data_IF_128188364722
#
_entry.id   IF_128188364722
#
_cell.length_a   1.000
_cell.length_b   1.000
_cell.length_c   1.000
_cell.angle_alpha   90.00
_cell.angle_beta   90.00
_cell.angle_gamma   90.00
#
_symmetry.space_group_name_H-M   'P 1'
#
loop_
_entity.id
_entity.type
_entity.pdbx_description
1 polymer ?
#
# COMPACT_ATOMS: atom_id res chain seq x y z
N UNK A 1 -3.88 6.27 -21.81
CA UNK A 1 -3.43 6.19 -20.34
C UNK A 1 -3.25 4.59 -20.08
N UNK A 2 -2.72 3.92 -19.58
CA UNK A 2 -2.23 2.77 -19.25
C UNK A 2 -3.04 2.44 -17.78
N UNK A 3 -3.52 1.47 -17.61
CA UNK A 3 -3.81 1.34 -16.24
C UNK A 3 -3.46 1.57 -14.82
N UNK A 4 -2.26 1.57 -15.02
CA UNK A 4 -1.11 1.70 -13.91
C UNK A 4 -1.01 3.56 -13.59
N UNK A 5 -1.43 4.05 -14.69
CA UNK A 5 -1.24 5.73 -14.80
C UNK A 5 -2.92 6.39 -14.24
N UNK A 6 -3.95 5.10 -14.56
CA UNK A 6 -5.18 6.16 -13.88
C UNK A 6 -5.33 5.47 -12.44
N UNK A 7 -4.68 4.61 -11.85
CA UNK A 7 -4.78 3.87 -10.69
C UNK A 7 -3.49 5.06 -9.56
N UNK A 8 -2.52 5.15 -10.39
CA UNK A 8 -1.71 6.46 -9.77
C UNK A 8 -2.79 7.90 -9.35
N UNK A 9 -3.21 8.25 -10.54
CA UNK A 9 -4.17 9.42 -10.54
C UNK A 9 -5.04 9.44 -9.38
N UNK A 10 -5.85 8.11 -9.10
CA UNK A 10 -6.91 8.09 -7.98
C UNK A 10 -6.10 7.98 -6.87
N UNK A 11 -5.01 7.41 -6.68
CA UNK A 11 -4.03 7.21 -5.32
C UNK A 11 -3.51 8.55 -5.04
N UNK A 12 -3.14 9.22 -6.31
CA UNK A 12 -2.60 10.34 -5.61
C UNK A 12 -1.34 10.80 -5.18
N UNK A 13 -0.68 11.52 -4.34
CA UNK A 13 0.50 11.68 -3.14
C UNK A 13 0.12 11.17 -2.26
N UNK A 14 1.14 10.18 -1.91
CA UNK A 14 2.32 10.04 -1.88
C UNK A 14 2.88 8.78 -2.70
N UNK A 15 1.86 8.33 -3.39
CA UNK A 15 2.67 7.31 -4.50
C UNK A 15 3.32 7.69 -5.66
N UNK A 16 4.06 6.74 -5.84
CA UNK A 16 4.78 7.50 -7.04
C UNK A 16 4.77 5.68 -8.40
N UNK A 17 5.29 5.70 -9.61
CA UNK A 17 5.46 4.63 -10.29
C UNK A 17 7.01 4.16 -10.04
N UNK A 18 7.43 2.89 -9.60
CA UNK A 18 8.91 2.83 -10.22
C UNK A 18 9.18 1.52 -10.60
N UNK A 19 10.34 1.21 -11.26
CA UNK A 19 10.28 0.02 -12.12
C UNK A 19 11.17 -1.07 -10.63
N UNK A 20 10.42 -2.10 -11.17
CA UNK A 20 10.91 -3.23 -9.62
C UNK A 20 11.03 -4.56 -10.63
N UNK A 21 12.14 -5.09 -10.85
CA UNK A 21 12.53 -6.15 -11.67
C UNK A 21 12.05 -6.03 -13.34
N UNK A 22 12.17 -5.02 -13.77
CA UNK A 22 11.82 -4.19 -15.17
C UNK A 22 10.41 -4.18 -15.45
N UNK A 23 9.53 -4.07 -14.08
CA UNK A 23 8.14 -3.92 -14.27
C UNK A 23 7.38 -2.76 -13.40
N UNK A 24 6.78 -1.66 -13.64
CA UNK A 24 6.36 -0.38 -13.79
C UNK A 24 5.25 -1.06 -12.61
N UNK A 25 5.57 -0.35 -11.29
CA UNK A 25 4.44 -0.62 -10.08
C UNK A 25 4.21 0.70 -9.25
N UNK A 26 2.95 0.40 -8.46
CA UNK A 26 2.92 2.05 -8.24
C UNK A 26 3.86 1.29 -6.68
N UNK A 27 4.62 2.11 -6.52
CA UNK A 27 4.85 2.30 -4.84
C UNK A 27 5.54 3.54 -4.09
N UNK A 28 5.52 3.42 -2.51
CA UNK A 28 5.29 4.17 -1.62
C UNK A 28 6.12 3.79 -0.89
N UNK A 29 7.11 4.59 -1.01
CA UNK A 29 7.90 4.10 0.77
C UNK A 29 7.91 4.97 2.01
N UNK A 30 7.84 5.06 3.27
CA UNK A 30 7.37 5.46 4.24
C UNK A 30 8.19 4.80 5.57
N UNK A 31 8.85 5.45 6.18
CA UNK A 31 9.35 5.23 7.37
C UNK A 31 10.80 4.23 6.99
N UNK A 32 11.09 2.97 7.71
CA UNK A 32 11.98 1.68 7.49
C UNK A 32 10.79 0.29 6.60
N UNK A 33 9.80 1.29 5.61
CA UNK A 33 9.18 0.35 4.87
C UNK A 33 8.82 1.32 3.02
N UNK A 34 8.50 -0.06 2.51
CA UNK A 34 7.81 0.91 0.99
C UNK A 34 6.88 -0.53 1.01
N UNK A 35 6.45 0.17 0.28
CA UNK A 35 4.97 -0.65 -0.86
C UNK A 35 4.92 -0.77 -2.31
N UNK A 36 4.98 -2.14 -2.81
CA UNK A 36 4.64 -2.07 -4.63
C UNK A 36 3.37 -2.69 -4.52
N UNK A 37 3.22 -2.17 -5.13
CA UNK A 37 1.64 -2.48 -5.89
C UNK A 37 1.85 -3.10 -7.33
N UNK A 38 1.79 -4.54 -7.17
CA UNK A 38 2.18 -5.45 -8.39
C UNK A 38 0.50 -6.18 -9.17
N UNK A 39 0.98 -7.05 -10.24
CA UNK A 39 -0.05 -7.62 -10.92
C UNK A 39 -1.65 -6.53 -10.67
N UNK A 40 -1.31 -5.54 -10.98
CA UNK A 40 -3.15 -4.81 -10.97
C UNK A 40 -3.58 -5.21 -12.72
N UNK A 41 -4.14 -6.12 -12.01
CA UNK A 41 -5.58 -6.25 -13.32
C UNK A 41 -6.62 -5.31 -13.03
N UNK A 42 -7.57 -5.24 -13.52
CA UNK A 42 -8.63 -4.33 -13.47
C UNK A 42 -9.38 -4.27 -12.11
N UNK A 43 -9.52 -5.78 -11.13
CA UNK A 43 -10.06 -6.15 -10.27
C UNK A 43 -9.67 -6.19 -9.31
N UNK A 44 -8.31 -6.50 -8.85
CA UNK A 44 -7.09 -7.26 -8.13
C UNK A 44 -6.35 -6.60 -8.25
N UNK A 45 -5.80 -6.68 -7.37
CA UNK A 45 -3.40 -6.60 -6.90
C UNK A 45 -2.85 -7.25 -5.97
N UNK A 46 -1.49 -7.45 -6.09
CA UNK A 46 -1.22 -7.71 -4.61
C UNK A 46 -0.41 -6.55 -4.46
N UNK A 47 0.20 -6.16 -3.27
CA UNK A 47 0.66 -5.67 -2.20
C UNK A 47 1.63 -6.36 -1.61
N UNK A 48 2.74 -6.28 -2.19
CA UNK A 48 4.02 -6.32 -1.31
C UNK A 48 4.78 -5.44 -0.40
N UNK A 49 5.05 -5.59 0.89
CA UNK A 49 5.55 -4.86 1.47
C UNK A 49 7.12 -5.32 2.15
N UNK A 50 7.82 -3.87 1.81
CA UNK A 50 9.61 -4.80 2.02
C UNK A 50 10.02 -3.71 3.12
N UNK A 51 10.73 -3.77 3.80
CA UNK A 51 11.64 -3.39 4.47
C UNK A 51 12.90 -2.56 3.81
N UNK A 52 12.87 -1.21 4.07
CA UNK A 52 14.25 -0.69 3.45
C UNK A 52 15.58 -1.03 3.84
N UNK A 53 15.79 -1.60 4.96
CA UNK A 53 17.35 -1.95 5.78
C UNK A 53 16.83 -2.87 6.59
N UNK A 54 17.41 -4.01 6.79
CA UNK A 54 17.54 -5.08 5.31
C UNK A 54 16.50 -4.94 4.13
N UNK A 55 16.89 -4.74 3.02
CA UNK A 55 16.00 -5.18 2.20
C UNK A 55 15.54 -6.42 1.58
N UNK A 56 14.01 -6.36 2.17
CA UNK A 56 13.29 -7.75 2.33
C UNK A 56 11.63 -7.87 2.08
N UNK A 57 11.44 -8.96 1.47
CA UNK A 57 9.73 -8.54 1.84
C UNK A 57 9.31 -9.07 3.12
N UNK A 58 8.51 -8.46 4.35
CA UNK A 58 8.23 -8.98 5.31
C UNK A 58 6.29 -8.92 5.35
N UNK A 59 6.37 -9.05 4.38
CA UNK A 59 4.69 -9.04 3.93
C UNK A 59 4.05 -9.33 2.35
N UNK A 60 3.18 -10.22 2.40
CA UNK A 60 2.39 -10.10 0.65
C UNK A 60 1.10 -10.39 1.28
N UNK A 61 -0.19 -9.08 0.68
CA UNK A 61 -1.17 -9.29 0.35
C UNK A 61 -1.74 -9.63 -0.76
N UNK A 62 -2.77 -10.77 -1.42
CA UNK A 62 -3.16 -10.89 -2.65
C UNK A 62 -4.74 -10.77 -2.67
N UNK A 63 -5.24 -10.72 -3.92
CA UNK A 63 -6.51 -10.36 -4.30
C UNK A 63 -7.39 -9.15 -3.68
N UNK A 64 -6.23 -8.07 -3.35
CA UNK A 64 -6.64 -6.73 -3.26
C UNK A 64 -7.55 -6.23 -3.74
N UNK A 65 -9.01 -6.04 -3.91
CA UNK A 65 -9.88 -5.31 -4.43
C UNK A 65 -9.47 -3.48 -5.14
N UNK A 66 -8.87 -3.67 -6.43
CA UNK A 66 -8.91 -2.06 -6.50
C UNK A 66 -9.37 -0.95 -6.47
N UNK A 67 -10.60 -1.27 -6.19
CA UNK A 67 -11.92 -0.77 -6.13
C UNK A 67 -11.07 -0.18 -4.47
N UNK A 68 -11.04 -0.57 -3.49
CA UNK A 68 -10.96 -0.10 -1.90
C UNK A 68 -9.32 0.15 -1.66
N UNK A 69 -8.61 0.00 -2.83
CA UNK A 69 -6.84 -0.04 -2.85
C UNK A 69 -6.20 1.11 -1.89
N UNK A 70 -6.68 2.67 -2.10
CA UNK A 70 -6.64 3.66 -1.20
C UNK A 70 -6.80 3.03 -0.07
N UNK A 71 -8.10 2.57 0.37
CA UNK A 71 -8.42 2.46 1.55
C UNK A 71 -7.23 1.44 2.01
N UNK A 72 -6.69 0.58 1.55
CA UNK A 72 -6.41 -0.67 1.91
C UNK A 72 -5.02 -0.30 2.16
N UNK A 73 -4.65 0.48 1.27
CA UNK A 73 -2.83 0.98 1.40
C UNK A 73 -2.96 2.22 2.82
N UNK A 74 -3.92 2.84 2.69
CA UNK A 74 -4.15 4.09 3.96
C UNK A 74 -3.64 2.73 5.09
N UNK A 75 -4.06 2.06 5.33
CA UNK A 75 -4.92 1.10 6.96
C UNK A 75 -3.33 0.06 7.12
N UNK A 76 -2.68 -0.10 5.95
CA UNK A 76 -1.55 -1.12 5.89
C UNK A 76 -0.23 -0.11 6.18
N UNK A 77 -0.25 1.40 5.66
CA UNK A 77 0.57 2.60 6.42
C UNK A 77 0.72 2.70 7.43
N UNK A 78 -0.61 2.77 8.16
CA UNK A 78 -0.73 2.87 9.67
C UNK A 78 -0.10 2.48 10.74
N UNK A 79 -0.51 0.77 10.38
CA UNK A 79 -0.24 -0.11 10.70
C UNK A 79 1.12 -0.74 11.07
N UNK A 80 2.04 -0.74 9.43
CA UNK A 80 4.02 -0.68 9.65
C UNK A 80 4.28 0.68 9.99
N UNK A 81 3.61 1.09 10.09
CA UNK A 81 3.83 2.94 11.01
C UNK A 81 4.39 3.29 12.64
N UNK A 82 3.00 1.61 12.67
CA UNK A 82 2.55 2.04 14.12
C UNK A 82 1.58 3.07 14.52
N UNK A 83 0.71 3.51 13.92
CA UNK A 83 0.40 4.63 14.01
C UNK A 83 -1.22 4.31 15.16
N UNK A 84 -1.56 3.27 14.84
CA UNK A 84 -3.05 3.33 15.87
C UNK A 84 -2.57 3.06 17.54
N UNK A 85 -1.42 2.84 17.82
CA UNK A 85 -0.33 2.72 18.79
C UNK A 85 -0.31 3.84 19.62
N UNK A 86 0.11 5.00 18.65
CA UNK A 86 0.35 6.06 19.30
C UNK A 86 -0.96 6.96 19.38
N UNK A 87 -2.44 6.75 18.95
CA UNK A 87 -3.32 7.46 18.86
C UNK A 87 -4.21 6.78 20.35
N UNK A 88 -4.16 8.33 21.34
CA UNK A 88 -5.16 7.93 22.74
C UNK A 88 -6.98 8.11 22.18
N UNK A 89 -7.01 6.77 22.15
CA UNK A 89 -8.93 6.96 21.89
C UNK A 89 -9.69 7.08 23.27
N UNK A 90 -10.19 8.42 23.57
CA UNK A 90 -11.43 8.90 24.12
C UNK A 90 -12.96 8.12 24.59
N UNK A 91 -13.23 7.58 22.73
CA UNK A 91 -14.13 6.77 23.05
C UNK A 91 -14.53 5.80 21.29
N UNK A 92 -14.44 4.54 21.20
CA UNK A 92 -14.52 3.70 20.19
C UNK A 92 -16.24 3.19 20.66
N UNK A 93 -17.11 3.18 19.88
CA UNK A 93 -18.32 2.13 20.17
C UNK A 93 -17.88 0.96 18.83
N UNK A 94 -17.85 0.31 19.49
CA UNK A 94 -17.85 -1.10 18.21
C UNK A 94 -18.59 -2.33 18.93
N UNK A 95 -19.61 -2.32 17.96
CA UNK A 95 -20.21 -3.97 18.05
C UNK A 95 -19.62 -4.52 17.18
N UNK A 96 -18.70 -5.93 17.56
CA UNK A 96 -18.25 -6.67 16.43
C UNK A 96 -19.15 -7.57 16.17
#
# INVERSE_FOLDING_TARGET
MKQLDKLLQSLGEPYDIQDFDGEDCIHRKFGNYEFEVSDTSRKFCILYVWTVTPKEVVAIYKNIPTENLKDVLGYYASRYQNIPDQIQVERQDIEV
#
